data_IF_014145997157
#
_entry.id   IF_014145997157
#
_cell.length_a   1.000
_cell.length_b   1.000
_cell.length_c   1.000
_cell.angle_alpha   90.00
_cell.angle_beta   90.00
_cell.angle_gamma   90.00
#
_symmetry.space_group_name_H-M   'P 1'
#
loop_
_entity.id
_entity.type
_entity.pdbx_description
1 polymer ?
#
# COMPACT_ATOMS: atom_id res chain seq x y z
N UNK A 1 14.39 15.42 -17.08
CA UNK A 1 14.09 13.57 -16.94
C UNK A 1 13.80 13.80 -15.35
N UNK A 2 12.94 13.09 -14.75
CA UNK A 2 12.60 12.09 -13.38
C UNK A 2 13.43 11.07 -13.43
N UNK A 3 14.38 11.60 -12.59
CA UNK A 3 15.05 10.32 -11.75
C UNK A 3 14.68 9.74 -11.17
N UNK A 4 14.21 8.12 -11.43
CA UNK A 4 13.50 7.74 -10.17
C UNK A 4 14.84 7.10 -9.49
N UNK A 5 14.91 7.01 -8.77
CA UNK A 5 15.42 6.00 -7.27
C UNK A 5 15.35 4.59 -7.85
N UNK A 6 16.07 3.89 -7.88
CA UNK A 6 15.66 2.28 -7.92
C UNK A 6 16.06 1.44 -6.37
N UNK A 7 14.89 1.85 -6.01
CA UNK A 7 14.58 1.72 -4.36
C UNK A 7 13.95 0.23 -4.64
N UNK A 8 14.74 -0.92 -3.57
CA UNK A 8 14.47 -2.20 -3.34
C UNK A 8 13.16 -1.92 -2.91
N UNK A 9 11.81 -1.87 -3.19
CA UNK A 9 10.31 -1.67 -2.54
C UNK A 9 9.91 -3.25 -2.26
N UNK A 10 10.62 -4.52 -2.82
CA UNK A 10 10.06 -5.77 -2.52
C UNK A 10 11.14 -5.56 -0.54
N UNK A 11 11.92 -5.23 -1.01
CA UNK A 11 12.93 -5.47 0.81
C UNK A 11 12.07 -4.58 1.54
N UNK A 12 11.89 -3.38 1.07
CA UNK A 12 11.11 -2.32 2.03
C UNK A 12 9.42 -3.09 2.44
N UNK A 13 8.79 -3.17 1.49
CA UNK A 13 7.61 -3.99 1.91
C UNK A 13 7.37 -5.04 2.69
N UNK A 14 8.70 -6.06 2.37
CA UNK A 14 8.71 -7.40 3.00
C UNK A 14 7.94 -7.89 4.14
N UNK A 15 8.51 -7.23 5.12
CA UNK A 15 8.01 -7.27 6.31
C UNK A 15 6.52 -6.97 6.18
N UNK A 16 5.48 -6.14 5.58
CA UNK A 16 4.17 -6.22 5.91
C UNK A 16 3.71 -7.13 4.99
N UNK A 17 4.07 -7.40 3.87
CA UNK A 17 3.55 -8.58 3.03
C UNK A 17 3.77 -9.67 3.94
N UNK A 18 5.39 -9.94 4.39
CA UNK A 18 5.08 -11.23 4.93
C UNK A 18 4.39 -11.58 6.64
N UNK A 19 3.91 -10.85 7.30
CA UNK A 19 3.19 -10.72 8.38
C UNK A 19 1.53 -10.57 7.89
N UNK A 20 1.19 -10.51 7.24
CA UNK A 20 -0.27 -11.19 6.15
C UNK A 20 -1.04 -12.45 7.09
N UNK A 21 -1.93 -13.09 7.18
CA UNK A 21 -2.27 -14.03 6.99
C UNK A 21 -1.57 -15.11 6.18
N UNK A 22 -1.24 -16.45 6.03
CA UNK A 22 -0.74 -16.98 5.01
C UNK A 22 -2.33 -17.64 4.60
N UNK A 23 -2.74 -17.75 3.43
CA UNK A 23 -3.38 -19.29 3.14
C UNK A 23 -3.19 -20.48 3.02
N UNK A 24 -3.97 -21.53 2.82
CA UNK A 24 -3.16 -22.74 2.13
C UNK A 24 -3.64 -22.73 0.58
N UNK A 25 -2.81 -23.15 -0.09
CA UNK A 25 -3.25 -23.43 -1.54
C UNK A 25 -3.11 -25.22 -1.97
N UNK A 26 -3.43 -25.87 -2.59
CA UNK A 26 -3.58 -27.28 -3.28
C UNK A 26 -2.30 -27.16 -4.26
N UNK A 27 -1.43 -28.37 -4.18
CA UNK A 27 -0.58 -27.88 -5.41
C UNK A 27 -0.62 -29.62 -5.64
N UNK A 28 -0.67 -29.95 -6.47
CA UNK A 28 -0.48 -31.35 -7.19
C UNK A 28 1.35 -31.91 -7.02
N UNK A 29 2.01 -30.24 -7.29
CA UNK A 29 3.29 -30.71 -7.49
C UNK A 29 4.41 -31.49 -5.64
N UNK A 30 3.12 -31.34 -5.00
CA UNK A 30 3.60 -31.47 -3.22
C UNK A 30 2.93 -32.89 -3.13
N UNK A 31 3.30 -33.68 -2.29
CA UNK A 31 2.50 -34.90 -1.34
C UNK A 31 1.98 -34.03 0.13
N UNK A 32 0.75 -34.45 -0.03
CA UNK A 32 0.79 -34.03 2.13
C UNK A 32 1.26 -34.38 2.69
N UNK A 33 2.11 -33.57 3.16
CA UNK A 33 2.85 -34.13 4.87
C UNK A 33 2.15 -34.68 5.57
N UNK A 34 1.32 -34.44 6.22
CA UNK A 34 0.58 -35.30 7.45
C UNK A 34 0.39 -37.03 6.45
N UNK A 35 0.30 -37.02 5.22
CA UNK A 35 0.01 -38.14 4.79
C UNK A 35 0.83 -38.88 3.27
N UNK A 36 1.93 -38.81 4.09
CA UNK A 36 2.30 -38.87 2.65
C UNK A 36 2.60 -39.82 1.36
N UNK A 37 1.95 -40.90 1.88
CA UNK A 37 1.99 -42.22 1.37
C UNK A 37 0.28 -42.29 0.56
N UNK A 38 -0.43 -41.24 1.20
CA UNK A 38 -1.79 -40.88 0.08
C UNK A 38 -1.66 -40.05 -0.67
N UNK A 39 -0.95 -40.62 -2.50
CA UNK A 39 -0.89 -40.11 -3.68
C UNK A 39 -1.98 -39.06 -4.27
N UNK A 40 -3.36 -39.75 -3.70
CA UNK A 40 -4.22 -39.33 -4.35
C UNK A 40 -4.71 -37.66 -3.37
N UNK A 41 -3.83 -37.35 -2.69
CA UNK A 41 -4.30 -36.27 -1.70
C UNK A 41 -3.09 -35.32 -2.58
N UNK A 42 -3.72 -33.94 -2.82
CA UNK A 42 -2.59 -32.86 -2.82
C UNK A 42 -1.53 -32.72 -1.44
N UNK A 43 -0.57 -31.74 -2.06
CA UNK A 43 -0.23 -31.24 -1.29
C UNK A 43 -0.47 -29.61 -0.59
N UNK A 44 -0.38 -29.26 0.25
CA UNK A 44 -0.93 -27.92 0.60
C UNK A 44 0.74 -26.72 0.30
N UNK A 45 0.42 -25.54 -0.30
CA UNK A 45 1.59 -24.20 -0.27
C UNK A 45 1.35 -23.34 0.54
N UNK A 46 2.03 -22.67 0.72
CA UNK A 46 1.68 -21.05 1.71
C UNK A 46 1.44 -20.31 0.30
N UNK A 47 0.25 -19.59 0.80
CA UNK A 47 -0.08 -18.92 -0.75
C UNK A 47 -0.57 -17.31 0.31
N UNK A 48 0.18 -16.45 0.04
CA UNK A 48 0.15 -14.77 0.84
C UNK A 48 -1.40 -14.31 -0.07
N UNK A 49 -2.55 -14.02 0.70
CA UNK A 49 -3.44 -13.16 -0.15
C UNK A 49 -3.82 -11.86 0.42
N UNK A 50 -2.26 -11.22 0.14
CA UNK A 50 -1.85 -10.00 1.08
C UNK A 50 -2.55 -8.95 -0.13
N UNK A 51 -3.09 -8.11 0.04
CA UNK A 51 -3.26 -6.60 -1.42
C UNK A 51 -2.58 -5.51 -0.89
N UNK A 52 -2.30 -4.90 -1.86
CA UNK A 52 -1.74 -3.74 -1.75
C UNK A 52 -2.03 -2.23 -1.92
N UNK A 53 -2.99 -1.42 -0.77
CA UNK A 53 -3.94 -0.32 -1.39
C UNK A 53 -2.75 1.04 -1.39
N UNK A 54 -2.47 1.05 -2.45
CA UNK A 54 -1.68 2.65 -2.48
C UNK A 54 -2.58 3.70 -2.24
N UNK A 55 -1.98 4.56 -2.19
CA UNK A 55 -2.67 6.23 -1.86
C UNK A 55 -2.19 7.09 -2.32
N UNK A 56 -2.23 7.79 -2.98
CA UNK A 56 -1.11 8.68 -3.51
C UNK A 56 -2.20 10.57 -3.19
N UNK A 57 -1.70 11.37 -2.83
CA UNK A 57 -2.08 12.49 -2.24
C UNK A 57 -1.72 13.43 -2.76
N UNK A 58 -3.76 13.53 -3.65
CA UNK A 58 -3.99 14.56 -4.51
C UNK A 58 -4.42 15.88 -4.47
N UNK A 59 -4.13 16.71 -2.73
CA UNK A 59 -4.20 17.79 -2.11
C UNK A 59 -3.20 18.68 -2.53
N UNK A 60 -3.74 20.57 -2.40
CA UNK A 60 -3.35 21.49 -3.03
C UNK A 60 -1.72 21.94 -2.88
N UNK A 61 -1.25 21.29 -1.60
CA UNK A 61 0.08 21.25 -1.16
C UNK A 61 0.99 20.49 -2.33
N UNK A 62 0.46 19.62 -2.77
CA UNK A 62 2.15 18.36 -3.57
C UNK A 62 2.08 19.52 -4.61
N UNK A 63 3.77 19.60 -4.90
CA UNK A 63 3.80 20.18 -6.46
C UNK A 63 3.81 19.24 -7.16
N UNK A 64 4.35 18.98 -8.52
CA UNK A 64 4.30 19.03 -9.91
C UNK A 64 5.06 17.94 -9.70
N UNK A 65 6.18 18.29 -8.79
CA UNK A 65 7.53 17.32 -9.08
C UNK A 65 7.05 16.42 -8.37
N UNK A 66 6.81 16.59 -7.09
CA UNK A 66 6.32 15.38 -5.77
C UNK A 66 5.58 14.66 -6.23
N UNK A 67 4.55 15.15 -7.09
CA UNK A 67 3.59 14.21 -7.61
C UNK A 67 3.94 13.13 -8.54
N UNK A 68 5.06 13.78 -9.58
CA UNK A 68 5.83 12.68 -10.19
C UNK A 68 6.44 11.98 -9.71
N UNK A 69 7.03 12.46 -8.76
CA UNK A 69 8.10 11.21 -7.60
C UNK A 69 7.08 10.21 -7.36
N UNK A 70 5.78 10.28 -6.69
CA UNK A 70 5.24 9.49 -6.31
C UNK A 70 4.74 8.41 -7.12
N UNK A 71 4.04 9.18 -8.13
CA UNK A 71 3.46 7.95 -8.98
C UNK A 71 4.77 7.22 -10.02
N UNK A 72 6.24 8.08 -9.95
CA UNK A 72 7.11 7.21 -10.10
C UNK A 72 7.46 5.70 -9.28
N UNK A 73 7.49 6.41 -8.00
CA UNK A 73 7.25 5.09 -6.91
C UNK A 73 6.69 4.42 -6.91
N UNK A 74 5.38 4.73 -7.08
CA UNK A 74 3.95 3.85 -7.07
C UNK A 74 4.10 2.77 -7.82
N UNK A 75 4.33 3.27 -9.64
CA UNK A 75 4.87 2.45 -10.63
C UNK A 75 5.82 0.85 -9.97
N UNK A 76 6.80 1.62 -9.40
CA UNK A 76 8.01 0.81 -9.13
C UNK A 76 7.75 -0.43 -8.31
N UNK A 77 6.77 0.12 -7.53
CA UNK A 77 5.95 -0.94 -6.29
C UNK A 77 5.61 -1.98 -7.32
N UNK A 78 4.11 -1.27 -8.11
CA UNK A 78 3.79 -2.95 -9.07
C UNK A 78 4.81 -3.30 -9.49
N UNK A 79 5.88 -2.82 -10.26
CA UNK A 79 6.78 -3.59 -11.18
C UNK A 79 7.66 -4.90 -10.29
N UNK A 80 7.74 -4.24 -8.90
CA UNK A 80 8.98 -5.34 -8.44
C UNK A 80 8.06 -6.49 -7.30
N UNK A 81 6.68 -5.99 -7.21
CA UNK A 81 6.27 -7.12 -6.56
C UNK A 81 4.87 -7.80 -7.85
N UNK A 82 4.92 -9.07 -7.69
CA UNK A 82 4.01 -10.16 -7.83
C UNK A 82 2.62 -10.21 -7.35
N UNK A 83 1.98 -9.05 -6.96
CA UNK A 83 0.78 -8.92 -5.56
C UNK A 83 -0.15 -7.86 -6.07
N UNK A 84 -1.18 -8.12 -6.71
CA UNK A 84 -2.75 -7.07 -6.36
C UNK A 84 -2.44 -5.61 -5.81
N UNK A 85 -2.22 -5.11 -6.60
CA UNK A 85 -1.70 -3.87 -6.12
C UNK A 85 -3.26 -2.65 -6.63
N UNK A 86 -3.94 -1.84 -5.50
CA UNK A 86 -4.87 -1.53 -6.20
C UNK A 86 -4.40 0.38 -5.50
N UNK A 87 -4.84 1.25 -6.60
CA UNK A 87 -4.37 2.75 -6.50
C UNK A 87 -5.49 3.55 -5.93
N UNK A 88 -4.92 4.74 -5.54
CA UNK A 88 -6.49 5.56 -4.92
C UNK A 88 -5.52 6.79 -4.77
N UNK A 89 -6.34 7.68 -5.40
CA UNK A 89 -6.14 9.19 -5.16
C UNK A 89 -7.10 9.49 -3.65
N UNK A 90 -6.11 10.57 -2.88
CA UNK A 90 -6.96 11.03 -1.75
C UNK A 90 -6.89 12.44 -1.55
N UNK A 91 -7.96 13.11 -1.34
CA UNK A 91 -7.35 14.36 -0.49
C UNK A 91 -8.24 14.27 1.04
N UNK A 92 -9.78 15.26 0.63
CA UNK A 92 -10.53 14.78 1.98
C UNK A 92 -11.73 13.87 1.49
N UNK A 93 -11.45 12.99 0.43
CA UNK A 93 -12.54 11.69 -0.25
C UNK A 93 -11.40 10.62 -0.92
N UNK A 94 -11.55 9.70 -1.38
CA UNK A 94 -10.81 8.42 -1.61
C UNK A 94 -11.32 8.31 -2.85
N UNK A 95 -10.72 8.26 -4.00
CA UNK A 95 -11.07 7.81 -5.52
C UNK A 95 -10.39 7.20 -5.38
N UNK A 96 -10.93 5.81 -6.75
CA UNK A 96 -9.79 5.04 -7.18
C UNK A 96 -9.54 5.35 -8.38
N UNK A 97 -8.23 4.81 -8.78
CA UNK A 97 -7.18 5.51 -9.90
C UNK A 97 -7.71 3.90 -10.83
N UNK A 98 -8.39 3.68 -11.96
CA UNK A 98 -8.21 2.62 -12.20
C UNK A 98 -7.01 2.44 -13.43
N UNK A 99 -6.48 3.23 -13.89
CA UNK A 99 -5.25 2.89 -14.51
C UNK A 99 -4.15 4.20 -14.19
N UNK A 100 -3.35 3.60 -13.39
CA UNK A 100 -2.28 4.75 -12.77
C UNK A 100 -1.06 5.45 -14.15
N UNK A 101 -0.94 4.41 -15.41
CA UNK A 101 -0.08 5.25 -16.20
C UNK A 101 -0.90 6.36 -17.23
N UNK A 102 -2.51 6.78 -16.99
CA UNK A 102 -2.80 7.60 -17.75
C UNK A 102 -4.03 8.72 -16.76
N UNK A 103 -3.81 8.42 -15.28
CA UNK A 103 -3.94 9.38 -14.56
C UNK A 103 -3.30 10.52 -14.48
N UNK A 104 -4.53 11.58 -14.52
CA UNK A 104 -4.04 13.10 -14.53
C UNK A 104 -4.29 13.61 -12.77
N UNK A 105 -3.48 14.18 -12.35
CA UNK A 105 -3.86 14.42 -10.86
C UNK A 105 -5.04 15.96 -11.17
N UNK A 106 -6.44 15.69 -10.22
CA UNK A 106 -7.09 17.45 -10.22
C UNK A 106 -6.63 17.62 -8.51
N UNK A 107 -5.53 18.97 -8.64
CA UNK A 107 -5.61 20.00 -7.57
C UNK A 107 -6.46 19.86 -6.86
N UNK A 108 -6.95 19.24 -5.98
CA UNK A 108 -8.49 19.84 -4.93
C UNK A 108 -7.98 20.02 -3.68
N UNK A 109 -8.90 20.87 -2.68
CA UNK A 109 -9.21 20.54 -1.39
C UNK A 109 -7.96 20.70 -0.14
N UNK A 110 -8.09 20.27 0.83
CA UNK A 110 -7.37 19.73 2.41
C UNK A 110 -7.26 18.44 2.42
N UNK A 111 -6.11 17.89 3.21
CA UNK A 111 -6.18 16.59 2.74
C UNK A 111 -6.72 15.98 3.99
N UNK A 112 -7.57 15.05 4.14
CA UNK A 112 -7.89 13.97 5.29
C UNK A 112 -7.38 12.63 5.33
N UNK A 113 -6.23 11.94 5.96
CA UNK A 113 -5.83 10.91 5.96
C UNK A 113 -7.50 10.42 6.53
N UNK A 114 -8.01 10.19 7.41
CA UNK A 114 -9.25 9.45 7.90
C UNK A 114 -9.85 9.04 6.97
N UNK A 115 -9.85 9.72 6.34
CA UNK A 115 -10.88 9.63 4.66
C UNK A 115 -10.63 7.95 4.07
N UNK A 116 -8.93 7.68 4.40
CA UNK A 116 -8.01 6.75 3.68
C UNK A 116 -8.46 5.69 4.65
N UNK A 117 -8.83 5.44 5.70
CA UNK A 117 -9.51 4.31 6.95
C UNK A 117 -10.77 4.05 6.86
N UNK A 118 -11.59 5.32 6.45
CA UNK A 118 -12.60 5.13 6.70
C UNK A 118 -13.49 4.14 5.25
N UNK A 119 -12.74 4.60 4.10
CA UNK A 119 -12.60 4.55 2.90
C UNK A 119 -12.22 2.53 2.77
N UNK A 120 -11.10 2.70 3.28
CA UNK A 120 -10.69 0.80 3.30
C UNK A 120 -11.75 -0.34 3.98
N UNK A 121 -12.34 -0.06 4.43
CA UNK A 121 -14.04 -0.91 4.88
C UNK A 121 -14.66 -0.91 3.41
N UNK A 122 -15.20 -0.06 3.38
CA UNK A 122 -15.73 0.26 2.30
C UNK A 122 -15.77 -0.78 1.35
N UNK A 123 -14.33 -0.64 0.94
CA UNK A 123 -13.68 -0.90 -0.46
C UNK A 123 -13.53 -2.70 -0.15
N UNK A 124 -14.05 -3.16 1.29
CA UNK A 124 -13.82 -4.80 1.21
C UNK A 124 -12.71 -4.97 1.61
N UNK A 125 -11.46 -3.94 1.98
CA UNK A 125 -10.11 -4.21 2.45
C UNK A 125 -10.33 -4.82 3.54
N UNK A 126 -9.22 -5.75 4.41
CA UNK A 126 -9.37 -6.13 5.73
C UNK A 126 -7.42 -5.98 6.27
N UNK A 127 -8.02 -5.46 7.58
CA UNK A 127 -7.30 -4.72 8.25
C UNK A 127 -5.34 -6.11 7.83
N UNK A 128 -6.10 -7.38 8.36
CA UNK A 128 -5.12 -8.12 8.55
C UNK A 128 -4.07 -8.71 7.24
N UNK A 129 -4.88 -8.82 6.01
CA UNK A 129 -4.50 -9.17 4.51
C UNK A 129 -4.30 -7.76 3.82
N UNK A 130 -4.68 -6.62 4.43
CA UNK A 130 -4.18 -5.37 3.82
C UNK A 130 -3.01 -4.64 4.03
N UNK A 131 -2.06 -4.61 3.05
CA UNK A 131 -0.56 -3.63 3.40
C UNK A 131 -1.12 -2.13 2.83
N UNK A 132 -1.08 -1.12 3.58
CA UNK A 132 -1.62 0.34 3.10
C UNK A 132 -0.17 1.37 2.74
N UNK A 133 -0.03 1.78 1.90
CA UNK A 133 0.94 2.75 1.62
C UNK A 133 0.45 3.79 1.18
N UNK A 134 0.81 5.06 1.67
CA UNK A 134 0.52 6.25 1.51
C UNK A 134 1.63 7.23 1.22
N UNK A 135 1.38 7.86 -0.33
CA UNK A 135 2.72 8.78 -0.11
C UNK A 135 1.83 10.08 -0.03
N UNK A 136 1.96 11.37 0.51
CA UNK A 136 1.93 12.43 1.41
C UNK A 136 3.44 12.92 1.41
N UNK A 137 2.89 14.56 1.04
CA UNK A 137 4.03 15.34 1.68
C UNK A 137 4.05 15.53 3.86
N UNK A 138 2.83 15.09 3.94
CA UNK A 138 2.54 14.82 5.95
C UNK A 138 1.99 16.07 6.10
N UNK A 139 1.32 16.83 5.26
CA UNK A 139 0.51 17.50 6.00
C UNK A 139 -1.22 17.53 5.79
N UNK A 140 -1.87 17.59 7.02
CA UNK A 140 -2.95 16.94 6.94
C UNK A 140 -3.31 16.90 8.37
N UNK A 141 -4.26 15.66 9.26
CA UNK A 141 -4.88 15.98 10.41
C UNK A 141 -3.75 16.31 11.78
N UNK A 142 -3.90 16.89 12.76
CA UNK A 142 -3.41 17.60 14.13
C UNK A 142 -3.58 16.45 14.91
N UNK A 143 -4.88 16.01 14.67
CA UNK A 143 -5.52 14.53 15.27
C UNK A 143 -5.12 13.05 15.42
N UNK A 144 -5.32 11.97 16.46
CA UNK A 144 -5.19 10.69 16.35
C UNK A 144 -6.01 10.34 15.25
N UNK A 145 -5.53 9.71 14.46
CA UNK A 145 -5.94 8.89 13.44
C UNK A 145 -6.66 7.38 14.12
N UNK A 146 -7.86 7.04 13.99
CA UNK A 146 -8.63 5.98 14.03
C UNK A 146 -8.60 4.44 13.09
N UNK A 147 -7.59 3.49 13.26
CA UNK A 147 -7.24 2.76 12.45
C UNK A 147 -7.43 0.99 13.15
N UNK A 148 -7.58 0.17 12.49
CA UNK A 148 -7.26 -1.02 12.50
C UNK A 148 -6.11 -1.67 11.75
N UNK A 149 -6.06 -0.77 10.80
CA UNK A 149 -4.92 -1.45 10.33
C UNK A 149 -3.76 -0.92 10.68
N UNK A 150 -2.92 -2.12 10.88
CA UNK A 150 -1.53 -2.69 11.37
C UNK A 150 -0.31 -2.45 10.53
N UNK A 151 -0.60 -2.28 9.27
CA UNK A 151 0.62 -2.52 8.28
C UNK A 151 0.62 -1.18 7.74
N UNK A 152 0.80 -0.51 7.80
CA UNK A 152 0.66 1.29 7.27
C UNK A 152 1.88 1.73 6.98
N UNK A 153 2.55 2.03 5.49
CA UNK A 153 3.55 2.59 5.22
C UNK A 153 3.41 4.04 4.96
N UNK A 154 3.83 5.06 5.14
CA UNK A 154 3.94 6.77 4.84
C UNK A 154 5.14 7.09 4.22
N UNK A 155 4.53 7.30 2.93
CA UNK A 155 5.95 7.60 2.09
C UNK A 155 6.18 9.38 1.98
N UNK A 156 7.23 9.79 2.10
CA UNK A 156 6.96 11.46 2.50
C UNK A 156 8.15 11.71 1.37
N UNK A 157 8.15 12.93 0.76
CA UNK A 157 9.71 13.80 0.21
C UNK A 157 10.79 13.55 1.45
N UNK A 158 12.33 13.64 1.31
CA UNK A 158 13.19 13.68 2.00
C UNK A 158 12.94 15.28 2.70
N UNK A 159 13.24 15.51 3.96
CA UNK A 159 13.07 16.37 4.86
C UNK A 159 11.54 16.78 5.51
N UNK A 160 10.64 16.01 4.81
CA UNK A 160 9.06 16.05 5.51
C UNK A 160 8.51 15.44 6.64
N UNK A 161 7.90 15.61 7.01
CA UNK A 161 7.55 14.80 8.18
C UNK A 161 5.90 14.80 9.07
N UNK A 162 5.31 13.58 8.90
CA UNK A 162 3.65 13.73 9.29
C UNK A 162 3.58 14.70 10.71
N UNK A 163 2.42 15.44 10.43
CA UNK A 163 1.79 16.31 11.02
C UNK A 163 0.41 16.21 12.25
N UNK A 164 0.64 14.30 12.59
CA UNK A 164 -0.06 13.66 13.21
C UNK A 164 1.08 13.28 14.07
N UNK A 165 0.55 13.78 15.51
CA UNK A 165 1.03 14.00 16.98
C UNK A 165 1.82 12.70 17.23
N UNK A 166 1.19 11.23 16.86
CA UNK A 166 1.73 10.37 17.18
C UNK A 166 1.32 9.22 15.68
N UNK A 167 2.59 9.76 14.90
CA UNK A 167 2.24 8.75 13.26
C UNK A 167 2.38 7.05 14.00
N UNK A 168 1.52 6.47 13.31
CA UNK A 168 1.71 4.47 13.12
C UNK A 168 1.91 4.42 11.94
N UNK A 169 2.30 2.95 12.31
CA UNK A 169 2.70 1.84 11.18
C UNK A 169 4.36 2.49 10.89
N UNK A 170 5.05 2.87 9.81
CA UNK A 170 6.23 3.01 9.33
C UNK A 170 6.36 4.07 8.40
N UNK A 171 7.68 5.25 8.78
CA UNK A 171 7.56 6.33 8.15
C UNK A 171 8.95 6.29 7.36
N UNK A 172 9.09 6.24 5.71
CA UNK A 172 9.92 6.46 5.10
C UNK A 172 10.00 7.62 4.18
N UNK A 173 10.96 8.67 4.06
CA UNK A 173 11.57 9.11 3.21
C UNK A 173 11.93 8.87 1.60
N UNK A 174 11.17 9.37 0.46
CA UNK A 174 11.65 9.19 -0.89
C UNK A 174 12.76 9.64 -0.98
#
# INVERSE_FOLDING_TARGET
EVVVPKRNWKSILRSGISQAPNKKKDSRARFNRRQAYRLDLPGEISRYDTEIAVFIDNSASISNSQASEFLANAMQITKQLDINVHFFSFDTKVHQIKNIKTWQRHAGGGTTFQSIFDALPALKFFPLQTLVVIFTDGDGEKELIQTKFKHVYWLLPEGQTLSIPSPFGKVITL
#
